data_IF_456274393168
#
_entry.id   IF_456274393168
#
_cell.length_a   1.000
_cell.length_b   1.000
_cell.length_c   1.000
_cell.angle_alpha   90.00
_cell.angle_beta   90.00
_cell.angle_gamma   90.00
#
_symmetry.space_group_name_H-M   'P 1'
#
loop_
_entity.id
_entity.type
_entity.pdbx_description
1 polymer ?
#
# COMPACT_ATOMS: atom_id res chain seq x y z
N UNK A 1 12.01 30.33 9.91
CA UNK A 1 12.42 30.20 8.08
C UNK A 1 11.46 31.32 7.36
N UNK A 2 11.50 30.96 6.10
CA UNK A 2 10.49 31.90 5.51
C UNK A 2 10.63 31.38 4.13
N UNK A 3 9.10 31.27 3.82
CA UNK A 3 8.83 31.00 2.52
C UNK A 3 9.18 30.97 1.49
N UNK A 4 9.62 31.24 0.06
CA UNK A 4 9.68 31.85 -0.76
C UNK A 4 9.10 31.65 -2.13
N UNK A 5 8.42 31.75 -2.59
CA UNK A 5 7.11 30.34 -3.94
C UNK A 5 6.93 31.70 -4.80
N UNK A 6 8.20 32.02 -6.05
CA UNK A 6 8.24 33.04 -6.21
C UNK A 6 7.12 33.44 -7.50
N UNK A 7 6.39 32.08 -7.92
CA UNK A 7 5.08 31.86 -9.00
C UNK A 7 3.86 32.93 -8.11
N UNK A 8 3.88 32.97 -6.93
CA UNK A 8 3.25 34.24 -6.15
C UNK A 8 3.27 35.65 -6.80
N UNK A 9 4.55 36.27 -6.62
CA UNK A 9 5.06 37.01 -7.53
C UNK A 9 5.02 37.75 -8.99
N UNK A 10 5.84 36.55 -9.69
CA UNK A 10 5.73 36.36 -11.31
C UNK A 10 4.47 36.54 -12.24
N UNK A 11 4.50 37.17 -13.42
CA UNK A 11 3.10 36.94 -14.05
C UNK A 11 2.65 35.81 -14.71
N UNK A 12 3.35 34.65 -14.83
CA UNK A 12 3.25 33.29 -14.72
C UNK A 12 1.67 32.81 -14.36
N UNK A 13 0.89 32.66 -14.97
CA UNK A 13 -0.60 32.10 -14.81
C UNK A 13 -0.52 30.44 -15.37
N UNK A 14 -0.14 30.08 -15.74
CA UNK A 14 -0.40 28.65 -16.18
C UNK A 14 0.95 27.85 -16.51
N UNK A 15 1.27 26.99 -17.13
CA UNK A 15 2.12 25.92 -17.40
C UNK A 15 2.68 25.98 -18.81
N UNK A 16 1.54 26.42 -19.48
CA UNK A 16 2.44 27.15 -21.00
C UNK A 16 3.26 28.04 -20.90
N UNK A 17 2.58 29.61 -19.82
CA UNK A 17 3.70 30.20 -19.54
C UNK A 17 5.16 29.92 -19.18
N UNK A 18 4.99 28.91 -18.41
CA UNK A 18 6.13 28.53 -17.72
C UNK A 18 7.11 27.84 -18.64
N UNK A 19 6.39 27.35 -19.78
CA UNK A 19 7.15 26.19 -20.95
C UNK A 19 8.21 27.65 -21.79
N UNK A 20 6.83 28.51 -22.29
CA UNK A 20 7.15 29.44 -23.15
C UNK A 20 8.39 30.42 -22.44
N UNK A 21 8.21 30.48 -21.26
CA UNK A 21 9.51 31.49 -20.57
C UNK A 21 10.98 30.77 -20.93
N UNK A 22 10.46 28.83 -20.61
CA UNK A 22 12.18 27.89 -20.81
C UNK A 22 12.15 27.87 -21.91
N UNK A 23 11.59 28.16 -22.91
CA UNK A 23 11.93 27.96 -24.26
C UNK A 23 12.58 28.96 -24.64
N UNK A 24 12.24 30.80 -24.18
CA UNK A 24 12.61 31.46 -24.63
C UNK A 24 13.91 32.11 -23.61
N UNK A 25 14.54 31.48 -22.87
CA UNK A 25 15.37 31.37 -22.27
C UNK A 25 16.53 30.19 -22.09
N UNK A 26 16.02 29.26 -23.42
CA UNK A 26 17.48 28.31 -23.07
C UNK A 26 17.28 27.34 -22.22
N UNK A 27 16.08 27.18 -21.00
CA UNK A 27 16.09 26.53 -20.11
C UNK A 27 15.91 24.69 -20.44
N UNK A 28 16.93 23.89 -20.28
CA UNK A 28 17.02 22.33 -21.02
C UNK A 28 15.89 21.94 -19.99
N UNK A 29 14.62 21.98 -20.40
CA UNK A 29 13.39 21.11 -19.80
C UNK A 29 13.17 19.94 -20.79
N UNK A 30 13.23 18.36 -20.40
CA UNK A 30 12.84 17.18 -20.82
C UNK A 30 11.19 17.26 -21.20
N UNK A 31 10.33 18.57 -21.86
CA UNK A 31 9.21 18.57 -21.44
C UNK A 31 8.60 18.21 -23.38
N UNK A 32 7.99 17.54 -23.63
CA UNK A 32 7.09 17.40 -24.71
C UNK A 32 5.63 17.35 -24.64
N UNK A 33 5.60 18.66 -25.14
CA UNK A 33 3.87 18.92 -24.79
C UNK A 33 2.89 18.23 -25.02
N UNK A 34 2.91 17.12 -25.52
CA UNK A 34 2.25 15.79 -25.60
C UNK A 34 1.65 15.44 -24.78
N UNK A 35 3.15 15.01 -23.92
CA UNK A 35 3.43 13.74 -22.78
C UNK A 35 3.57 14.57 -21.43
N UNK A 36 3.53 16.16 -21.08
CA UNK A 36 3.57 16.84 -20.40
C UNK A 36 2.84 16.79 -19.01
N UNK A 37 2.92 15.08 -18.60
CA UNK A 37 2.27 14.91 -17.02
C UNK A 37 2.79 16.10 -16.45
N UNK A 38 2.52 16.30 -15.08
CA UNK A 38 2.87 16.83 -13.59
C UNK A 38 3.08 15.20 -13.25
N UNK A 39 4.62 15.00 -12.45
CA UNK A 39 5.55 13.90 -12.28
C UNK A 39 6.14 14.43 -10.82
N UNK A 40 5.67 13.91 -10.12
CA UNK A 40 6.46 13.72 -8.72
C UNK A 40 6.71 12.16 -8.38
N UNK A 41 8.25 12.34 -8.18
CA UNK A 41 9.17 10.97 -7.96
C UNK A 41 9.82 10.81 -7.17
N UNK A 42 10.07 10.52 -5.84
CA UNK A 42 10.98 10.00 -4.80
C UNK A 42 11.24 8.55 -4.79
N UNK A 43 11.71 7.92 -3.64
CA UNK A 43 12.28 6.30 -3.83
C UNK A 43 10.97 5.35 -3.70
N UNK A 44 9.79 6.06 -2.88
CA UNK A 44 8.70 5.10 -3.09
C UNK A 44 7.20 4.93 -4.33
N UNK A 45 7.69 6.49 -4.71
CA UNK A 45 6.58 6.21 -6.03
C UNK A 45 6.79 7.20 -6.99
N UNK A 46 6.09 6.95 -7.98
CA UNK A 46 6.11 8.04 -9.14
C UNK A 46 4.41 8.52 -9.46
N UNK A 47 4.48 9.73 -9.47
CA UNK A 47 2.67 9.86 -9.68
C UNK A 47 2.50 10.42 -11.43
N UNK A 48 1.50 10.46 -11.72
CA UNK A 48 1.20 10.94 -12.80
C UNK A 48 -0.48 11.89 -12.98
N UNK A 49 -0.06 13.41 -13.27
CA UNK A 49 -1.24 13.90 -13.00
C UNK A 49 -1.23 14.98 -14.15
N UNK A 50 -2.69 15.60 -14.59
CA UNK A 50 -3.14 16.64 -15.65
C UNK A 50 -3.41 15.77 -17.00
N UNK A 51 -3.40 16.82 -18.00
CA UNK A 51 -3.83 16.10 -19.31
C UNK A 51 -5.24 15.59 -19.02
N UNK A 52 -5.03 13.94 -20.28
CA UNK A 52 -6.27 13.85 -20.48
C UNK A 52 -6.55 12.90 -19.43
N UNK A 53 -5.85 12.78 -18.34
CA UNK A 53 -6.12 12.37 -16.65
C UNK A 53 -7.21 13.21 -15.91
N UNK A 54 -7.20 14.60 -16.14
CA UNK A 54 -8.12 15.45 -15.51
C UNK A 54 -10.33 14.61 -15.37
N UNK A 55 -10.18 14.51 -16.84
CA UNK A 55 -11.20 13.39 -17.46
C UNK A 55 -11.15 12.27 -16.41
N UNK A 56 -11.66 11.78 -15.83
CA UNK A 56 -12.09 10.30 -14.63
C UNK A 56 -12.76 9.27 -15.84
N UNK A 57 -13.46 9.18 -17.44
CA UNK A 57 -14.03 8.95 -18.57
C UNK A 57 -12.77 8.49 -19.19
N UNK A 58 -11.62 9.14 -18.81
CA UNK A 58 -10.58 8.56 -20.12
C UNK A 58 -9.92 7.55 -19.29
N UNK A 59 -9.40 6.42 -19.83
CA UNK A 59 -8.32 5.72 -19.64
C UNK A 59 -6.97 5.83 -19.95
N UNK A 60 -6.44 5.80 -18.93
CA UNK A 60 -4.86 6.12 -18.73
C UNK A 60 -4.01 5.29 -19.50
N UNK A 61 -3.12 6.61 -20.69
CA UNK A 61 -2.10 5.66 -21.43
C UNK A 61 -1.22 4.76 -20.98
N UNK A 62 -1.72 3.55 -20.44
CA UNK A 62 -0.46 2.63 -19.32
C UNK A 62 0.10 1.84 -20.80
N UNK A 63 -0.39 1.73 -22.26
CA UNK A 63 0.62 0.82 -23.24
C UNK A 63 1.54 1.77 -23.94
N UNK A 64 1.75 3.35 -23.94
CA UNK A 64 2.38 4.32 -24.43
C UNK A 64 3.61 4.56 -23.54
N UNK A 65 4.86 4.35 -24.53
CA UNK A 65 5.96 4.58 -24.23
C UNK A 65 6.19 5.81 -23.73
N UNK A 66 6.64 6.00 -22.59
CA UNK A 66 7.52 6.68 -21.77
C UNK A 66 6.17 7.69 -20.34
N UNK A 67 4.89 6.56 -20.75
CA UNK A 67 3.75 6.94 -19.92
C UNK A 67 4.54 6.54 -18.10
N UNK A 68 4.64 5.36 -18.22
CA UNK A 68 5.40 4.29 -17.44
C UNK A 68 6.20 4.59 -17.13
N UNK A 69 7.51 4.95 -15.96
CA UNK A 69 8.64 5.13 -15.94
C UNK A 69 9.44 4.06 -14.86
N UNK A 70 8.57 3.81 -14.06
CA UNK A 70 9.38 2.68 -12.75
C UNK A 70 8.75 0.97 -12.90
N UNK A 71 7.67 1.14 -14.28
CA UNK A 71 7.46 -0.15 -14.80
C UNK A 71 6.70 -0.41 -15.84
N UNK A 72 6.45 -1.49 -16.35
CA UNK A 72 5.62 -1.66 -17.61
C UNK A 72 4.43 -2.06 -16.86
N UNK A 73 3.24 -1.90 -18.68
CA UNK A 73 1.65 -2.09 -17.76
C UNK A 73 1.76 -3.62 -17.72
N UNK A 74 0.75 -4.17 -16.95
CA UNK A 74 0.91 -6.23 -16.93
C UNK A 74 0.76 -6.87 -17.94
N UNK A 75 -0.08 -5.89 -19.20
CA UNK A 75 0.29 -6.34 -20.73
C UNK A 75 1.29 -6.79 -21.09
N UNK A 76 1.93 -5.60 -20.91
CA UNK A 76 3.40 -5.89 -21.31
C UNK A 76 4.55 -6.55 -20.48
N UNK A 77 3.94 -6.68 -19.20
CA UNK A 77 4.53 -7.72 -18.40
C UNK A 77 4.98 -8.93 -18.87
N UNK A 78 5.86 -10.20 -18.66
CA UNK A 78 6.38 -11.01 -18.60
C UNK A 78 5.43 -12.38 -18.68
N UNK A 79 5.15 -13.43 -19.64
CA UNK A 79 4.45 -14.27 -19.04
C UNK A 79 4.81 -15.22 -18.06
N UNK A 80 5.70 -15.06 -17.56
CA UNK A 80 6.46 -16.19 -17.32
C UNK A 80 6.32 -15.42 -15.24
N UNK A 81 6.22 -16.03 -14.48
CA UNK A 81 5.64 -15.44 -13.00
C UNK A 81 7.61 -15.45 -13.01
N UNK A 82 7.44 -14.65 -11.38
CA UNK A 82 8.25 -14.37 -10.81
C UNK A 82 8.08 -14.42 -9.29
N UNK A 83 9.26 -15.09 -8.39
CA UNK A 83 8.90 -15.29 -7.22
C UNK A 83 10.26 -14.34 -6.13
N UNK A 84 9.66 -14.03 -5.13
CA UNK A 84 10.15 -13.44 -4.45
C UNK A 84 9.84 -13.48 -2.98
N UNK A 85 10.83 -13.76 -2.09
CA UNK A 85 11.01 -14.24 -0.42
C UNK A 85 10.99 -12.28 0.42
N UNK A 86 10.69 -12.02 0.88
CA UNK A 86 10.99 -11.15 1.86
C UNK A 86 10.85 -11.82 3.47
N UNK A 87 11.92 -11.46 4.28
CA UNK A 87 12.01 -11.88 5.48
C UNK A 87 12.19 -10.41 6.70
N UNK A 88 10.92 -10.79 7.71
CA UNK A 88 11.08 -9.64 8.26
C UNK A 88 11.35 -9.95 9.93
N UNK A 89 11.56 -9.33 10.81
CA UNK A 89 12.09 -9.07 11.86
C UNK A 89 11.44 -7.88 12.87
N UNK A 90 10.09 -8.58 13.26
CA UNK A 90 10.05 -6.96 14.38
C UNK A 90 9.09 -6.38 13.31
N UNK A 91 8.62 -6.65 12.15
CA UNK A 91 7.77 -5.68 11.33
C UNK A 91 8.82 -5.09 10.50
N UNK A 92 10.34 -5.44 10.18
CA UNK A 92 10.80 -4.58 9.77
C UNK A 92 11.82 -5.68 8.68
N UNK A 93 11.21 -4.94 7.26
CA UNK A 93 12.07 -6.41 5.85
C UNK A 93 13.57 -6.20 6.46
N UNK A 94 14.30 -7.12 6.51
CA UNK A 94 15.66 -7.50 6.47
C UNK A 94 16.32 -7.94 5.52
N UNK A 95 15.53 -9.05 5.07
CA UNK A 95 16.82 -9.96 3.51
C UNK A 95 15.64 -9.96 2.33
N UNK A 96 15.86 -9.89 1.43
CA UNK A 96 15.34 -10.30 0.17
C UNK A 96 16.12 -11.76 -0.79
N UNK A 97 15.32 -12.52 -1.01
CA UNK A 97 15.42 -14.05 -1.23
C UNK A 97 16.52 -14.40 -0.51
N UNK A 98 16.45 -14.30 0.74
CA UNK A 98 17.59 -15.00 1.55
C UNK A 98 18.82 -13.68 1.81
N UNK A 99 18.67 -13.09 0.91
CA UNK A 99 20.43 -12.13 1.64
C UNK A 99 19.49 -10.85 2.23
N UNK A 100 20.94 -10.13 3.17
CA UNK A 100 20.33 -9.17 3.92
C UNK A 100 20.84 -7.90 3.05
N UNK A 101 19.98 -7.16 3.13
CA UNK A 101 19.89 -5.69 2.42
C UNK A 101 19.61 -4.43 2.64
N UNK A 102 20.11 -3.26 2.63
CA UNK A 102 19.89 -2.29 3.13
C UNK A 102 18.44 -1.86 3.11
N UNK A 103 17.42 -0.81 3.75
CA UNK A 103 16.04 -0.72 3.49
C UNK A 103 15.94 0.37 1.70
N UNK A 104 17.02 1.28 1.36
CA UNK A 104 16.82 1.70 0.68
C UNK A 104 17.10 0.78 -0.59
N UNK A 105 18.21 0.18 -0.30
CA UNK A 105 17.92 -0.92 -1.54
C UNK A 105 17.65 -1.81 -1.63
N UNK A 106 17.06 -2.58 -0.67
CA UNK A 106 15.40 -3.06 -0.73
C UNK A 106 14.01 -2.63 -1.80
N UNK A 107 14.03 -1.04 -1.29
CA UNK A 107 12.64 -0.72 -1.89
C UNK A 107 13.36 -0.26 -3.38
N UNK A 108 14.54 0.31 -3.78
CA UNK A 108 15.28 0.18 -5.48
C UNK A 108 15.12 -1.20 -5.62
N UNK A 109 15.70 -2.28 -5.20
CA UNK A 109 15.69 -3.74 -6.21
C UNK A 109 13.66 -4.12 -6.31
N UNK A 110 12.78 -3.55 -4.94
CA UNK A 110 11.63 -4.41 -5.26
C UNK A 110 10.80 -3.60 -6.10
N UNK A 111 11.26 -2.30 -6.58
CA UNK A 111 11.07 -1.01 -7.79
C UNK A 111 11.25 -1.99 -9.01
N UNK A 112 12.56 -2.45 -8.79
CA UNK A 112 12.80 -3.13 -10.24
C UNK A 112 12.17 -4.19 -10.40
N UNK A 113 11.80 -5.10 -9.31
CA UNK A 113 10.83 -6.52 -9.56
C UNK A 113 9.85 -6.20 -10.05
N UNK A 114 8.99 -5.65 -9.02
CA UNK A 114 7.28 -4.89 -9.14
C UNK A 114 7.51 -4.28 -10.50
N UNK A 115 7.94 -3.10 -10.64
CA UNK A 115 8.06 -2.43 -12.00
C UNK A 115 7.92 -3.87 -13.31
N UNK A 116 9.12 -4.53 -13.59
CA UNK A 116 8.86 -5.28 -14.71
C UNK A 116 7.80 -6.53 -15.07
N UNK A 117 6.89 -6.34 -13.58
CA UNK A 117 6.19 -7.53 -13.34
C UNK A 117 4.63 -6.74 -13.26
N UNK A 118 5.27 -5.75 -14.08
CA UNK A 118 3.15 -4.66 -13.91
C UNK A 118 2.97 -4.80 -12.19
N UNK A 119 3.31 -4.37 -11.48
CA UNK A 119 3.30 -4.38 -10.30
C UNK A 119 3.03 -2.87 -9.66
N UNK A 120 2.04 -2.69 -8.84
CA UNK A 120 2.40 -0.80 -8.20
C UNK A 120 1.25 -0.11 -9.05
N UNK A 121 0.85 -0.56 -10.11
CA UNK A 121 -0.36 0.78 -10.57
C UNK A 121 -1.40 0.53 -10.02
N UNK A 122 -1.51 2.04 -10.02
CA UNK A 122 -3.03 2.48 -9.09
C UNK A 122 -3.62 4.21 -9.51
N UNK A 123 -5.16 3.80 -10.00
CA UNK A 123 -5.56 5.45 -10.93
C UNK A 123 -6.72 5.59 -9.17
N UNK A 124 -5.92 6.63 -8.71
CA UNK A 124 -6.88 7.26 -7.70
C UNK A 124 -7.50 8.56 -8.18
N UNK A 125 -8.69 8.66 -7.41
CA UNK A 125 -9.58 9.62 -7.36
C UNK A 125 -9.28 10.44 -5.93
N UNK A 126 -8.44 11.15 -5.59
CA UNK A 126 -7.89 11.67 -3.94
C UNK A 126 -8.65 12.77 -3.92
N UNK A 127 -8.78 12.71 -2.22
CA UNK A 127 -9.65 13.93 -1.47
C UNK A 127 -8.70 15.15 -0.88
N UNK A 128 -8.07 16.32 -1.64
CA UNK A 128 -7.04 16.91 -1.14
C UNK A 128 -8.17 17.51 -0.02
N UNK A 129 -7.36 17.61 1.51
CA UNK A 129 -7.20 18.39 2.59
C UNK A 129 -8.26 19.94 1.90
N UNK A 130 -7.96 20.64 0.93
CA UNK A 130 -8.50 21.71 0.21
C UNK A 130 -10.34 21.39 0.26
N UNK A 131 -10.68 20.51 0.05
CA UNK A 131 -12.13 19.85 0.04
C UNK A 131 -11.68 19.47 -1.82
N UNK A 132 -11.09 19.57 -2.83
CA UNK A 132 -11.59 19.35 -3.81
C UNK A 132 -10.97 18.04 -4.24
N UNK A 133 -11.57 17.16 -5.53
CA UNK A 133 -11.01 16.08 -5.80
C UNK A 133 -9.70 16.11 -6.74
N UNK A 134 -8.85 15.41 -7.06
CA UNK A 134 -8.15 15.00 -8.01
C UNK A 134 -7.68 13.62 -8.33
N UNK A 135 -7.08 13.66 -9.35
CA UNK A 135 -6.79 11.85 -10.24
C UNK A 135 -5.56 11.78 -10.35
N UNK A 136 -4.74 10.84 -10.11
CA UNK A 136 -3.43 10.87 -10.17
C UNK A 136 -3.32 9.62 -10.85
N UNK A 137 -2.68 8.94 -11.63
CA UNK A 137 -1.94 7.48 -11.94
C UNK A 137 -0.60 7.45 -11.05
N UNK A 138 -0.60 6.64 -10.11
CA UNK A 138 0.70 6.30 -9.07
C UNK A 138 1.66 4.94 -9.55
N UNK A 139 2.54 4.84 -9.76
CA UNK A 139 3.45 3.96 -9.57
C UNK A 139 3.99 3.28 -8.24
N UNK A 140 3.83 2.31 -7.50
CA UNK A 140 4.59 1.99 -6.42
C UNK A 140 4.93 0.54 -6.38
N UNK A 141 5.73 0.42 -7.24
CA UNK A 141 5.68 -1.25 -7.42
C UNK A 141 6.61 -1.84 -5.95
N UNK A 142 7.73 -1.11 -5.37
CA UNK A 142 7.68 -1.98 -4.05
C UNK A 142 7.23 -2.20 -2.99
N UNK A 143 6.79 -0.57 -3.08
CA UNK A 143 5.65 -0.29 -1.42
C UNK A 143 4.49 -1.51 -1.89
N UNK A 144 3.86 -2.12 -3.21
CA UNK A 144 2.78 -2.52 -2.91
C UNK A 144 3.28 -3.98 -2.78
N UNK A 145 4.50 -4.48 -3.31
CA UNK A 145 5.11 -6.00 -2.45
C UNK A 145 5.18 -6.26 -1.22
N UNK A 146 5.87 -4.77 -0.65
CA UNK A 146 5.91 -4.56 0.98
C UNK A 146 4.85 -4.54 1.83
N UNK A 147 4.10 -3.63 1.11
CA UNK A 147 2.82 -3.98 1.95
C UNK A 147 1.74 -5.31 2.24
N UNK A 148 2.04 -6.12 0.34
CA UNK A 148 1.02 -7.35 0.64
C UNK A 148 2.15 -8.28 0.97
N UNK A 149 3.26 -8.42 1.42
CA UNK A 149 4.29 -9.31 2.35
C UNK A 149 3.90 -9.20 3.70
N UNK A 150 4.28 -7.55 4.12
CA UNK A 150 4.10 -7.32 5.75
C UNK A 150 2.80 -7.84 6.40
N UNK A 151 1.35 -7.61 5.30
CA UNK A 151 0.06 -7.64 5.91
C UNK A 151 0.05 -9.15 5.82
N UNK A 152 0.40 -10.12 4.60
CA UNK A 152 -0.16 -11.34 4.98
C UNK A 152 1.60 -12.21 6.70
N UNK A 153 2.46 -11.49 6.76
CA UNK A 153 2.65 -12.01 7.83
C UNK A 153 2.37 -11.72 9.28
N UNK A 154 1.27 -10.52 9.69
CA UNK A 154 0.13 -9.92 10.40
C UNK A 154 -0.42 -11.16 10.75
N UNK A 155 -1.18 -11.52 9.70
CA UNK A 155 -2.67 -12.25 9.22
C UNK A 155 -2.52 -13.76 10.35
N UNK A 156 -0.95 -14.05 10.03
CA UNK A 156 -0.55 -15.52 11.18
C UNK A 156 -0.07 -15.19 11.90
N UNK A 157 0.94 -13.62 12.82
CA UNK A 157 1.26 -13.38 13.55
C UNK A 157 0.25 -12.44 14.89
N UNK A 158 -0.70 -11.88 14.49
CA UNK A 158 -1.27 -10.84 15.27
C UNK A 158 -2.95 -11.83 15.50
N UNK A 159 -3.29 -11.76 16.77
CA UNK A 159 -4.91 -11.99 17.06
C UNK A 159 -5.64 -11.10 16.23
N UNK A 160 -7.12 -11.31 15.85
CA UNK A 160 -8.31 -10.89 15.24
C UNK A 160 -8.47 -9.43 15.63
N UNK A 161 -8.62 -9.24 17.07
CA UNK A 161 -9.19 -7.95 17.35
C UNK A 161 -7.48 -6.71 17.20
N UNK A 162 -7.05 -7.60 17.53
CA UNK A 162 -5.25 -6.52 16.90
C UNK A 162 -5.35 -6.40 15.80
N UNK A 163 -5.45 -7.03 14.83
CA UNK A 163 -5.28 -6.89 13.32
C UNK A 163 -6.47 -5.52 12.54
N UNK A 164 -7.77 -6.14 13.33
CA UNK A 164 -8.69 -5.73 12.48
C UNK A 164 -8.62 -4.11 13.51
N UNK A 165 -8.14 -3.49 14.48
CA UNK A 165 -7.77 -2.24 15.40
C UNK A 165 -7.12 -1.58 14.61
N UNK A 166 -5.85 -2.59 14.22
CA UNK A 166 -4.77 -1.83 13.23
C UNK A 166 -5.25 -1.06 12.15
N UNK A 167 -6.07 -2.02 11.37
CA UNK A 167 -6.43 -1.33 10.02
C UNK A 167 -7.45 -0.11 10.32
N UNK A 168 -7.97 0.26 11.31
CA UNK A 168 -8.59 1.89 11.53
C UNK A 168 -7.07 2.63 12.21
N UNK A 169 -6.33 2.68 12.74
CA UNK A 169 -5.14 2.85 13.12
C UNK A 169 -4.39 3.37 11.88
N UNK A 170 -4.34 2.54 10.90
CA UNK A 170 -3.90 3.10 9.51
C UNK A 170 -4.38 3.85 8.75
N UNK A 171 -5.87 3.68 8.89
CA UNK A 171 -6.72 5.04 7.74
C UNK A 171 -6.20 6.06 8.88
N UNK A 172 -6.28 6.41 10.22
CA UNK A 172 -6.17 7.86 10.73
C UNK A 172 -4.84 8.09 10.72
N UNK A 173 -3.74 7.20 10.95
CA UNK A 173 -2.13 7.60 10.78
C UNK A 173 -2.17 7.72 9.13
N UNK A 174 -2.82 7.35 8.25
CA UNK A 174 -2.78 8.21 6.57
C UNK A 174 -3.47 9.70 6.28
N UNK A 175 -4.35 9.55 7.40
CA UNK A 175 -4.77 11.20 7.32
C UNK A 175 -3.99 12.07 7.86
N UNK A 176 -3.72 11.77 8.88
CA UNK A 176 -2.25 12.41 9.58
C UNK A 176 -1.23 12.53 9.42
N UNK A 177 -0.76 11.69 8.00
CA UNK A 177 0.65 11.80 6.78
C UNK A 177 0.22 12.68 6.33
N UNK A 178 -1.07 12.77 5.37
CA UNK A 178 -1.64 13.54 3.89
C UNK A 178 -1.64 14.53 4.67
N UNK A 179 -2.17 15.50 5.34
CA UNK A 179 -2.53 16.76 5.77
C UNK A 179 -1.26 17.17 7.21
N UNK A 180 -0.10 16.72 6.53
CA UNK A 180 1.01 17.26 7.31
C UNK A 180 1.13 17.82 9.06
N UNK A 181 0.23 16.47 9.23
CA UNK A 181 0.15 16.53 11.06
C UNK A 181 1.35 15.41 11.85
N UNK A 182 2.67 15.15 10.86
CA UNK A 182 3.71 14.54 11.16
C UNK A 182 4.02 14.81 12.99
N UNK A 183 4.27 15.96 13.03
CA UNK A 183 4.56 16.52 13.97
C UNK A 183 3.61 16.07 15.43
N UNK A 184 2.64 15.65 15.41
CA UNK A 184 1.52 15.84 16.05
C UNK A 184 1.83 15.02 17.20
N UNK A 185 1.18 14.84 18.46
CA UNK A 185 0.85 13.59 19.67
C UNK A 185 -0.03 12.84 19.02
N UNK A 186 -0.89 12.95 18.37
CA UNK A 186 -1.80 11.49 17.71
C UNK A 186 -1.04 10.69 17.09
N UNK A 187 -0.52 11.49 16.14
CA UNK A 187 0.71 10.32 15.09
C UNK A 187 1.39 9.84 15.91
N UNK A 188 2.50 10.43 17.03
CA UNK A 188 2.79 9.96 18.03
C UNK A 188 2.68 8.69 18.62
N UNK A 189 1.54 8.83 19.12
CA UNK A 189 0.87 7.65 20.01
C UNK A 189 -0.32 6.63 19.22
N UNK A 190 -0.29 6.88 17.63
CA UNK A 190 -0.39 6.01 16.97
C UNK A 190 0.94 5.02 16.63
N UNK A 191 1.92 5.54 16.54
CA UNK A 191 3.02 5.04 15.96
C UNK A 191 3.90 3.81 17.32
N UNK A 192 3.44 4.50 18.18
CA UNK A 192 4.02 3.62 19.46
C UNK A 192 2.94 2.43 19.64
N UNK A 193 1.55 2.82 19.32
CA UNK A 193 0.55 1.35 19.36
C UNK A 193 1.04 0.74 17.96
N UNK A 194 1.16 0.75 16.80
CA UNK A 194 1.66 0.43 15.81
C UNK A 194 3.14 -0.80 16.19
N UNK A 195 3.86 0.35 16.64
CA UNK A 195 5.10 -0.42 16.83
C UNK A 195 5.53 -1.61 18.03
N UNK A 196 4.34 -1.29 19.02
CA UNK A 196 3.79 -2.31 19.95
C UNK A 196 3.30 -3.81 19.23
N UNK A 197 2.46 -3.36 18.24
CA UNK A 197 2.22 -4.52 17.99
C UNK A 197 2.97 -5.72 16.74
N UNK A 198 4.25 -5.20 16.77
CA UNK A 198 5.33 -5.71 15.34
C UNK A 198 5.95 -6.54 16.39
N UNK A 199 6.11 -6.25 17.86
CA UNK A 199 7.05 -7.35 18.65
C UNK A 199 7.28 -8.48 17.81
N UNK A 200 6.21 -9.27 17.53
CA UNK A 200 6.11 -10.91 17.35
C UNK A 200 5.93 -11.15 15.48
N UNK A 201 5.92 -10.02 14.96
CA UNK A 201 5.23 -9.93 13.10
C UNK A 201 7.09 -10.13 12.85
N UNK A 202 7.61 -11.41 12.80
CA UNK A 202 8.90 -11.61 12.31
C UNK A 202 8.64 -12.75 11.08
N UNK A 203 9.01 -13.35 10.59
CA UNK A 203 9.11 -14.64 9.43
C UNK A 203 9.50 -14.30 8.08
N UNK A 204 9.11 -15.34 7.57
CA UNK A 204 9.19 -15.19 5.94
C UNK A 204 8.09 -15.04 4.93
N UNK A 205 7.84 -13.82 4.12
CA UNK A 205 6.49 -14.14 3.15
C UNK A 205 7.50 -14.47 1.78
N UNK A 206 6.53 -15.48 1.37
CA UNK A 206 6.83 -15.76 -0.23
C UNK A 206 5.75 -15.19 -1.19
N UNK A 207 6.11 -14.59 -1.87
CA UNK A 207 4.69 -14.09 -3.12
C UNK A 207 5.29 -14.58 -4.66
N UNK A 208 4.39 -14.65 -5.18
CA UNK A 208 4.97 -14.70 -7.06
C UNK A 208 3.78 -13.51 -7.91
N UNK A 209 5.01 -12.87 -8.37
CA UNK A 209 4.40 -11.89 -9.18
C UNK A 209 4.36 -12.48 -10.49
N UNK A 210 3.18 -11.64 -11.44
CA UNK A 210 2.30 -12.22 -12.83
C UNK A 210 1.41 -11.07 -13.10
N UNK A 211 1.66 -10.46 -13.53
CA UNK A 211 0.71 -9.46 -14.80
C UNK A 211 0.08 -8.33 -14.09
N UNK A 212 0.90 -7.78 -13.17
CA UNK A 212 0.53 -6.91 -12.13
C UNK A 212 0.10 -7.45 -10.81
N UNK A 213 -0.34 -8.52 -10.90
CA UNK A 213 -0.78 -9.33 -9.40
C UNK A 213 0.12 -10.07 -8.35
N UNK A 214 0.18 -9.65 -7.34
CA UNK A 214 0.43 -10.55 -6.09
C UNK A 214 0.03 -11.55 -5.85
N UNK A 215 0.17 -12.31 -5.65
CA UNK A 215 -0.28 -13.73 -5.26
C UNK A 215 0.43 -14.20 -3.98
N UNK A 216 -0.04 -14.78 -3.21
CA UNK A 216 0.84 -15.55 -1.90
C UNK A 216 1.04 -17.02 -2.26
N UNK A 217 2.24 -17.10 -1.90
CA UNK A 217 2.81 -18.45 -2.04
C UNK A 217 3.75 -19.09 -0.91
N UNK A 218 3.61 -18.65 0.21
CA UNK A 218 4.18 -18.87 1.30
C UNK A 218 3.88 -18.11 2.74
N UNK A 219 3.70 -18.09 3.88
CA UNK A 219 4.27 -17.61 4.76
C UNK A 219 4.51 -18.22 6.03
N UNK A 220 5.82 -18.42 6.80
CA UNK A 220 6.04 -18.82 7.95
C UNK A 220 6.69 -18.01 8.80
N UNK A 221 6.10 -18.19 10.09
CA UNK A 221 6.67 -17.54 11.61
C UNK A 221 7.22 -18.84 12.51
N UNK A 222 7.79 -18.00 13.42
CA UNK A 222 7.78 -18.83 14.75
C UNK A 222 6.98 -18.56 15.72
N UNK A 223 6.45 -17.27 15.55
CA UNK A 223 5.05 -16.83 16.27
C UNK A 223 4.22 -16.81 15.70
N UNK A 224 3.73 -17.78 14.91
CA UNK A 224 2.72 -18.29 14.32
C UNK A 224 1.48 -18.41 15.17
N UNK A 225 0.25 -17.37 14.90
CA UNK A 225 -0.88 -18.18 16.09
C UNK A 225 -1.66 -19.52 15.28
N UNK A 226 -1.21 -19.73 13.86
CA UNK A 226 -2.04 -20.56 13.13
C UNK A 226 -1.45 -21.83 13.65
N UNK A 227 -1.97 -22.85 14.33
CA UNK A 227 -1.00 -23.64 14.51
C UNK A 227 -2.37 -25.12 13.59
N UNK A 228 -1.55 -25.92 12.80
CA UNK A 228 -1.86 -26.80 11.93
C UNK A 228 -3.05 -28.06 12.88
N UNK A 229 -2.63 -28.16 13.69
CA UNK A 229 -3.52 -29.49 14.60
C UNK A 229 -4.54 -28.49 15.19
N UNK A 230 -4.49 -27.62 15.35
CA UNK A 230 -5.99 -26.76 15.77
C UNK A 230 -7.16 -26.69 14.49
N UNK A 231 -6.30 -26.11 13.43
CA UNK A 231 -7.05 -25.81 12.21
C UNK A 231 -7.16 -26.81 10.84
N UNK A 232 -6.77 -28.47 11.65
CA UNK A 232 -6.87 -29.45 10.91
C UNK A 232 -8.33 -29.57 10.49
N UNK A 233 -9.06 -29.94 9.84
CA UNK A 233 -10.30 -30.98 8.74
C UNK A 233 -10.18 -32.40 9.38
N UNK A 234 -9.02 -33.25 9.63
CA UNK A 234 -9.09 -34.31 10.01
C UNK A 234 -9.51 -34.58 11.77
N UNK A 235 -9.50 -35.78 12.25
CA UNK A 235 -9.63 -35.78 13.24
C UNK A 235 -8.79 -35.30 14.67
N UNK A 236 -9.13 -34.37 15.59
CA UNK A 236 -8.76 -33.95 16.49
C UNK A 236 -9.14 -33.99 17.77
N UNK A 237 -8.18 -33.86 18.54
CA UNK A 237 -8.31 -33.76 20.11
C UNK A 237 -7.81 -32.64 20.87
N UNK A 238 -7.71 -31.53 20.45
CA UNK A 238 -7.29 -30.58 20.94
C UNK A 238 -7.84 -29.64 21.63
N UNK A 239 -9.02 -29.28 21.24
CA UNK A 239 -10.32 -29.08 22.27
C UNK A 239 -11.85 -29.92 22.30
N UNK A 240 -12.45 -29.83 23.55
CA UNK A 240 -13.79 -30.69 23.29
C UNK A 240 -14.65 -29.50 22.43
N UNK A 241 -15.43 -30.12 21.21
CA UNK A 241 -16.09 -29.80 20.05
C UNK A 241 -17.27 -29.72 20.89
N UNK A 242 -17.42 -30.22 22.39
CA UNK A 242 -19.18 -29.89 22.85
C UNK A 242 -18.99 -28.21 23.73
N UNK A 243 -18.26 -27.91 24.26
CA UNK A 243 -18.07 -26.36 24.40
C UNK A 243 -18.27 -25.08 23.40
N UNK A 244 -18.62 -25.65 22.22
CA UNK A 244 -19.58 -25.18 21.41
C UNK A 244 -20.73 -24.75 22.02
N UNK A 245 -21.53 -25.83 21.78
CA UNK A 245 -22.88 -25.13 22.74
C UNK A 245 -23.10 -24.52 23.94
N UNK A 246 -22.12 -24.19 24.54
CA UNK A 246 -22.28 -23.66 25.76
C UNK A 246 -21.89 -22.23 25.06
N UNK A 247 -20.98 -22.22 24.47
CA UNK A 247 -20.66 -20.96 23.76
C UNK A 247 -21.26 -19.91 23.20
N UNK A 248 -22.17 -20.76 22.08
CA UNK A 248 -23.12 -20.49 21.26
C UNK A 248 -24.59 -19.90 22.20
N UNK A 249 -24.73 -20.83 23.11
CA UNK A 249 -25.81 -20.47 24.16
C UNK A 249 -25.73 -18.71 24.89
N UNK A 250 -24.62 -18.90 25.36
CA UNK A 250 -24.28 -17.76 26.18
C UNK A 250 -23.83 -16.31 24.99
N UNK A 251 -23.41 -16.69 24.03
CA UNK A 251 -22.93 -15.64 23.24
C UNK A 251 -24.40 -14.95 22.22
N UNK A 252 -25.06 -16.10 21.83
CA UNK A 252 -26.37 -15.33 21.46
C UNK A 252 -27.54 -15.11 22.68
N UNK A 253 -27.20 -14.76 23.66
CA UNK A 253 -28.38 -14.57 24.47
C UNK A 253 -28.35 -13.02 23.87
N UNK A 254 -28.04 -12.16 23.41
CA UNK A 254 -28.42 -10.31 23.39
C UNK A 254 -29.16 -10.52 21.88
N UNK A 255 -29.28 -11.60 21.19
CA UNK A 255 -30.07 -11.90 20.21
C UNK A 255 -31.26 -12.40 20.12
N UNK A 256 -31.45 -13.73 20.95
CA UNK A 256 -32.47 -14.20 21.69
C UNK A 256 -33.33 -13.16 22.24
N UNK A 257 -32.71 -12.38 22.91
CA UNK A 257 -33.50 -11.26 23.66
C UNK A 257 -34.26 -10.43 23.04
N UNK A 258 -33.59 -9.87 22.10
CA UNK A 258 -33.90 -8.98 20.83
C UNK A 258 -35.12 -9.69 19.95
N UNK A 259 -34.79 -10.85 19.35
CA UNK A 259 -35.91 -11.61 18.80
C UNK A 259 -37.53 -11.77 19.50
N UNK A 260 -37.06 -12.18 20.87
CA UNK A 260 -38.58 -12.28 21.92
C UNK A 260 -38.74 -10.89 21.89
N UNK A 261 -38.32 -9.88 21.80
CA UNK A 261 -39.28 -8.49 22.05
C UNK A 261 -39.19 -7.80 20.91
N UNK A 262 -39.27 -8.90 19.97
CA UNK A 262 -39.75 -8.22 18.02
C UNK A 262 -38.86 -7.25 17.81
N UNK A 263 -37.66 -7.25 17.90
CA UNK A 263 -36.85 -6.32 17.16
C UNK A 263 -35.66 -7.05 16.29
N UNK A 264 -36.19 -8.11 16.33
CA UNK A 264 -35.67 -8.68 14.43
C UNK A 264 -36.74 -8.64 13.96
N UNK A 265 -36.11 -8.45 12.28
CA UNK A 265 -36.75 -8.12 11.58
C UNK A 265 -36.50 -9.19 10.46
#
# INVERSE_FOLDING_TARGET
MKIIAPWRTWEFKSREDEIEYAEKHNIPLKINRETNYSKDKNLWHLSHEGLDLENPANEPMYNKEGFLELGVSPEQAPDKAEYVTLTFEKGVPTKLNGEAIDSVDLIKELNKIGGRNGVGITDIVENRLVGMKARGVYETPGGTILYAAHAKLEEICLDKDTLHYKQNVANAFAELVYDGKWYTPLREALSAFVDSTQEYVTGDVKLKLYKGNIIDAGVTSPYSLYDEEIATFDEDQVYDQNDSAGFINLFGLPIKVRAKKGLIK
#
